data_IF_807288099716
#
_entry.id   IF_807288099716
#
_cell.length_a   1.000
_cell.length_b   1.000
_cell.length_c   1.000
_cell.angle_alpha   90.00
_cell.angle_beta   90.00
_cell.angle_gamma   90.00
#
_symmetry.space_group_name_H-M   'P 1'
#
loop_
_entity.id
_entity.type
_entity.pdbx_description
1 polymer ?
#
# COMPACT_ATOMS: atom_id res chain seq x y z
N UNK A 1 -0.56 7.21 -30.27
CA UNK A 1 0.05 7.62 -28.91
C UNK A 1 -1.24 6.59 -28.07
N UNK A 2 -0.06 6.28 -27.16
CA UNK A 2 -0.60 4.85 -26.21
C UNK A 2 -1.78 5.33 -25.62
N UNK A 3 -2.64 4.53 -25.64
CA UNK A 3 -3.36 4.45 -24.31
C UNK A 3 -3.29 4.34 -23.11
N UNK A 4 -1.87 3.56 -22.94
CA UNK A 4 -0.86 3.25 -21.90
C UNK A 4 -0.96 4.40 -20.50
N UNK A 5 -1.45 4.24 -19.95
CA UNK A 5 -1.43 4.92 -18.78
C UNK A 5 -1.65 6.13 -18.38
N UNK A 6 -2.94 6.63 -18.53
CA UNK A 6 -3.04 7.83 -17.96
C UNK A 6 -3.98 7.34 -16.15
N UNK A 7 -2.67 7.19 -15.61
CA UNK A 7 -2.96 6.69 -14.43
C UNK A 7 -3.77 7.98 -13.11
N UNK A 8 -5.14 7.91 -12.94
CA UNK A 8 -5.99 9.23 -12.25
C UNK A 8 -5.81 8.66 -11.21
N UNK A 9 -4.62 9.78 -10.58
CA UNK A 9 -4.39 9.85 -9.13
C UNK A 9 -6.12 9.37 -8.04
N UNK A 10 -6.05 8.83 -6.94
CA UNK A 10 -6.93 8.57 -6.43
C UNK A 10 -7.16 10.28 -5.39
N UNK A 11 -8.33 10.46 -5.02
CA UNK A 11 -8.52 11.53 -4.26
C UNK A 11 -7.55 12.81 -4.48
N UNK A 12 -7.07 13.09 -5.49
CA UNK A 12 -6.14 13.84 -5.40
C UNK A 12 -6.17 15.55 -5.15
N UNK A 13 -7.31 15.77 -5.77
CA UNK A 13 -7.54 17.06 -5.04
C UNK A 13 -7.60 17.10 -3.47
N UNK A 14 -8.20 16.21 -3.14
CA UNK A 14 -8.48 15.96 -1.16
C UNK A 14 -7.13 16.03 -0.75
N UNK A 15 -6.33 15.14 -1.77
CA UNK A 15 -5.15 15.10 -0.97
C UNK A 15 -4.08 15.96 -0.82
N UNK A 16 -4.05 17.18 -1.69
CA UNK A 16 -3.53 17.78 -1.94
C UNK A 16 -3.78 19.54 -0.99
N UNK A 17 -5.55 19.10 -1.03
CA UNK A 17 -6.12 20.37 -0.20
C UNK A 17 -5.46 20.01 1.35
N UNK A 18 -6.08 18.92 1.96
CA UNK A 18 -5.18 18.19 3.08
C UNK A 18 -3.86 18.26 3.45
N UNK A 19 -2.77 18.27 2.53
CA UNK A 19 -1.77 18.21 2.96
C UNK A 19 -1.73 19.85 3.61
N UNK A 20 -1.86 20.58 2.70
CA UNK A 20 -1.63 22.02 3.23
C UNK A 20 -0.78 22.17 2.98
N UNK A 21 -0.24 22.43 1.55
CA UNK A 21 1.03 22.53 1.01
C UNK A 21 1.36 24.42 0.84
N UNK A 22 2.49 24.13 1.31
CA UNK A 22 3.64 25.79 1.02
C UNK A 22 4.99 25.72 0.23
N UNK A 23 4.94 26.78 -0.28
CA UNK A 23 6.52 27.30 -0.78
C UNK A 23 7.66 26.38 0.07
N UNK A 24 8.41 26.06 -0.05
CA UNK A 24 9.99 25.64 1.10
C UNK A 24 9.44 25.00 1.71
N UNK A 25 8.89 23.89 1.49
CA UNK A 25 8.71 22.76 2.97
C UNK A 25 9.50 21.19 2.03
N UNK A 26 9.72 20.67 3.15
CA UNK A 26 10.01 18.98 2.60
C UNK A 26 8.74 18.49 2.83
N UNK A 27 8.51 17.23 1.68
CA UNK A 27 7.09 16.39 1.93
C UNK A 27 7.93 15.30 1.31
N UNK A 28 7.59 14.24 2.20
CA UNK A 28 7.29 12.40 2.12
C UNK A 28 6.24 11.73 0.74
N UNK A 29 6.52 11.52 0.07
CA UNK A 29 5.88 10.68 -0.73
C UNK A 29 6.35 9.27 -0.76
N UNK A 30 5.65 8.22 0.68
CA UNK A 30 6.01 7.18 0.70
C UNK A 30 5.36 6.12 -0.20
N UNK A 31 4.93 6.42 -0.97
CA UNK A 31 4.25 5.69 -2.24
C UNK A 31 4.18 6.20 -3.39
N UNK A 32 5.56 6.91 -3.78
CA UNK A 32 5.38 7.49 -5.09
C UNK A 32 4.66 7.05 -6.74
N UNK A 33 4.76 5.59 -6.69
CA UNK A 33 4.16 4.86 -8.20
C UNK A 33 4.73 5.87 -9.47
N UNK A 34 3.48 5.70 -10.33
CA UNK A 34 3.84 6.37 -11.44
C UNK A 34 4.03 8.67 -11.38
N UNK A 35 3.76 9.04 -9.92
CA UNK A 35 4.31 10.06 -9.56
C UNK A 35 3.27 11.02 -9.66
N UNK A 36 1.53 10.14 -9.76
CA UNK A 36 0.37 11.21 -9.95
C UNK A 36 0.65 12.02 -9.03
N UNK A 37 0.46 11.58 -7.58
CA UNK A 37 0.28 12.74 -6.11
C UNK A 37 1.17 13.55 -6.43
N UNK A 38 2.76 12.59 -6.10
CA UNK A 38 4.11 13.49 -6.42
C UNK A 38 4.55 14.17 -6.94
N UNK A 39 4.31 14.31 -8.57
CA UNK A 39 4.53 15.52 -9.17
C UNK A 39 3.82 17.06 -8.82
N UNK A 40 2.56 16.57 -8.52
CA UNK A 40 1.58 17.59 -8.15
C UNK A 40 2.24 17.95 -7.36
N UNK A 41 2.16 17.55 -5.79
CA UNK A 41 3.09 18.27 -4.72
C UNK A 41 4.42 18.58 -4.68
N UNK A 42 5.50 18.40 -5.50
CA UNK A 42 6.87 18.51 -6.18
C UNK A 42 5.92 20.30 -6.99
N UNK A 43 5.26 20.20 -7.58
CA UNK A 43 4.96 22.22 -7.77
C UNK A 43 4.56 22.86 -7.05
N UNK A 44 3.88 22.48 -6.21
CA UNK A 44 3.12 23.14 -5.25
C UNK A 44 4.17 23.67 -4.32
N UNK A 45 5.66 22.92 -3.86
CA UNK A 45 6.30 22.98 -2.89
C UNK A 45 7.73 24.02 -3.33
N UNK A 46 7.90 24.15 -4.03
CA UNK A 46 8.79 24.87 -4.84
C UNK A 46 9.08 26.46 -4.19
N UNK A 47 10.84 26.37 -3.69
CA UNK A 47 11.50 25.58 -4.14
C UNK A 47 12.45 24.55 -3.11
N UNK A 48 10.98 24.06 -1.96
CA UNK A 48 11.04 22.93 -1.03
C UNK A 48 11.45 21.58 -1.88
N UNK A 49 11.68 20.58 -0.83
CA UNK A 49 11.85 18.74 -1.55
C UNK A 49 10.56 17.92 -1.34
N UNK A 50 10.76 17.13 -2.43
CA UNK A 50 9.53 16.47 -2.02
C UNK A 50 10.70 15.04 -2.17
N UNK A 51 10.46 13.88 -1.58
CA UNK A 51 11.37 12.52 -0.96
C UNK A 51 10.17 11.37 -1.49
N UNK A 52 10.60 11.35 -2.55
CA UNK A 52 9.68 10.16 -3.25
C UNK A 52 10.08 8.60 -2.69
N UNK A 53 9.00 7.44 -2.37
CA UNK A 53 10.30 6.49 -2.04
C UNK A 53 8.83 5.17 -3.53
N UNK A 54 9.48 4.62 -4.26
CA UNK A 54 8.75 3.73 -4.86
C UNK A 54 9.63 2.48 -4.42
N UNK A 55 8.86 0.74 -3.58
CA UNK A 55 9.08 -0.42 -3.73
C UNK A 55 9.51 -0.74 -4.90
N UNK A 56 8.48 -0.41 -5.65
CA UNK A 56 8.90 -1.69 -7.18
C UNK A 56 10.09 -1.31 -7.77
N UNK A 57 10.95 -1.81 -8.40
CA UNK A 57 11.89 -1.62 -8.83
C UNK A 57 11.37 -1.78 -10.75
N UNK A 58 10.74 -1.64 -11.15
CA UNK A 58 10.03 -1.89 -12.45
C UNK A 58 9.63 -0.71 -12.53
N UNK A 59 8.87 -0.17 -11.87
CA UNK A 59 7.70 1.43 -11.77
C UNK A 59 8.49 2.36 -11.25
N UNK A 60 9.68 1.85 -10.65
CA UNK A 60 10.88 3.18 -10.04
C UNK A 60 11.50 3.21 -11.46
N UNK A 61 12.29 2.74 -11.91
CA UNK A 61 12.56 2.98 -13.55
C UNK A 61 12.36 3.38 -14.51
N UNK A 62 10.38 3.80 -14.29
CA UNK A 62 9.71 3.76 -15.49
C UNK A 62 9.61 5.39 -14.83
N UNK A 63 9.49 5.37 -13.69
CA UNK A 63 9.40 7.23 -13.30
C UNK A 63 10.52 8.25 -13.10
N UNK A 64 11.59 7.58 -12.66
CA UNK A 64 12.47 8.15 -12.80
C UNK A 64 13.62 8.47 -13.54
N UNK A 65 12.87 8.25 -15.14
CA UNK A 65 13.08 8.68 -16.55
C UNK A 65 12.55 10.18 -16.45
N UNK A 66 11.41 10.58 -15.66
CA UNK A 66 10.54 12.07 -15.74
C UNK A 66 11.28 12.45 -14.69
N UNK A 67 12.20 12.00 -13.42
CA UNK A 67 12.56 12.92 -12.56
C UNK A 67 13.36 14.14 -13.02
N UNK A 68 14.61 14.14 -14.35
CA UNK A 68 15.25 15.33 -14.47
C UNK A 68 14.70 16.51 -15.09
N UNK A 69 13.11 15.94 -15.22
CA UNK A 69 12.05 17.63 -15.28
C UNK A 69 11.92 18.23 -13.84
N UNK A 70 12.39 17.68 -12.71
CA UNK A 70 12.17 18.38 -11.48
C UNK A 70 13.39 18.49 -11.19
N UNK A 71 13.73 19.69 -10.40
CA UNK A 71 15.26 20.07 -9.60
C UNK A 71 14.64 19.86 -8.13
N UNK A 72 13.53 19.73 -7.74
CA UNK A 72 12.92 19.73 -6.46
C UNK A 72 12.85 18.21 -6.22
N UNK A 73 12.82 16.95 -6.49
CA UNK A 73 12.23 15.41 -6.47
C UNK A 73 13.35 14.76 -5.92
N UNK A 74 13.66 14.19 -4.97
CA UNK A 74 14.56 12.95 -4.82
C UNK A 74 13.89 11.60 -4.59
N UNK A 75 14.21 10.92 -5.74
CA UNK A 75 13.26 9.75 -6.02
C UNK A 75 14.23 8.15 -5.11
N UNK A 76 13.51 7.40 -4.29
CA UNK A 76 14.65 6.58 -4.09
C UNK A 76 13.82 4.70 -4.38
N UNK A 77 14.13 3.77 -4.62
CA UNK A 77 13.65 2.93 -4.60
C UNK A 77 13.68 2.13 -3.38
N UNK A 78 12.98 2.45 -2.29
CA UNK A 78 12.56 1.84 -1.42
C UNK A 78 11.50 1.74 -1.13
N UNK A 79 10.88 0.20 -0.02
CA UNK A 79 9.70 0.88 0.61
C UNK A 79 9.75 1.68 1.76
N UNK A 80 8.89 2.45 2.32
CA UNK A 80 8.24 3.01 3.21
C UNK A 80 9.07 2.51 4.60
N UNK A 81 9.00 1.19 4.74
CA UNK A 81 9.42 0.52 6.09
C UNK A 81 11.09 0.93 6.00
N UNK A 82 12.16 1.18 5.30
CA UNK A 82 13.13 1.83 5.13
C UNK A 82 13.56 3.66 4.55
N UNK A 83 12.24 4.52 5.30
CA UNK A 83 12.25 5.61 5.27
C UNK A 83 13.55 6.08 5.68
N UNK A 84 14.04 5.62 7.20
CA UNK A 84 15.42 6.14 7.61
C UNK A 84 16.55 5.88 6.59
N UNK A 85 16.84 4.97 5.70
CA UNK A 85 17.87 5.08 4.69
C UNK A 85 17.79 6.18 3.96
N UNK A 86 16.52 6.65 3.00
CA UNK A 86 16.19 8.02 2.60
C UNK A 86 16.54 9.52 3.39
N UNK A 87 16.28 9.42 4.16
CA UNK A 87 16.46 10.55 5.28
C UNK A 87 18.17 10.42 5.52
N UNK A 88 18.63 9.49 6.27
CA UNK A 88 20.11 9.28 6.07
C UNK A 88 20.79 9.92 5.04
N UNK A 89 20.71 9.32 3.67
CA UNK A 89 21.06 9.58 2.45
C UNK A 89 21.37 10.98 1.52
N UNK A 90 20.22 12.00 2.44
CA UNK A 90 19.53 13.02 2.31
C UNK A 90 20.56 14.44 3.53
N UNK A 91 20.80 13.43 4.72
CA UNK A 91 21.16 14.30 5.81
C UNK A 91 19.85 15.14 6.45
N UNK A 92 18.87 14.47 6.28
CA UNK A 92 17.85 15.04 6.62
C UNK A 92 17.45 15.07 8.23
N UNK A 93 16.51 15.51 9.38
CA UNK A 93 16.14 15.28 10.25
C UNK A 93 14.90 15.13 10.40
N UNK A 94 14.08 15.95 9.29
CA UNK A 94 12.69 15.98 9.62
C UNK A 94 12.08 16.23 8.03
N UNK A 95 11.01 16.15 7.72
CA UNK A 95 9.69 16.83 6.87
C UNK A 95 8.30 16.94 7.24
N UNK A 96 7.95 17.76 6.62
CA UNK A 96 6.74 18.45 7.39
C UNK A 96 5.51 18.37 6.84
N UNK A 97 5.66 17.73 5.86
CA UNK A 97 4.23 16.59 4.97
C UNK A 97 4.46 15.29 4.79
N UNK A 98 4.01 14.10 5.35
CA UNK A 98 4.08 12.90 4.86
C UNK A 98 2.80 12.65 3.81
N UNK A 99 2.75 11.91 2.94
CA UNK A 99 1.66 11.27 2.01
C UNK A 99 1.79 9.97 1.76
N UNK A 100 0.73 9.15 2.00
CA UNK A 100 0.74 8.03 1.43
C UNK A 100 -0.47 7.43 0.93
N UNK A 101 -0.08 6.98 -0.41
CA UNK A 101 -1.35 5.83 -1.49
C UNK A 101 -1.10 4.50 -1.38
N UNK A 102 -1.58 3.80 -0.30
CA UNK A 102 -1.40 2.55 -0.22
C UNK A 102 -1.73 1.33 -1.12
N UNK A 103 -2.39 2.06 -2.69
CA UNK A 103 -2.46 1.37 -3.03
C UNK A 103 -1.71 -0.04 -3.94
N UNK A 104 -2.48 -0.28 -5.08
CA UNK A 104 -1.53 -1.50 -6.16
C UNK A 104 -1.40 -0.44 -7.20
N UNK A 105 0.07 -0.40 -7.35
CA UNK A 105 -0.31 0.76 -8.90
C UNK A 105 -0.82 -0.11 -10.42
N UNK A 106 -1.14 0.63 -11.10
CA UNK A 106 -1.14 -0.20 -12.25
C UNK A 106 -0.57 -0.50 -13.02
N UNK A 107 1.01 -0.19 -12.88
CA UNK A 107 1.88 -0.63 -13.76
C UNK A 107 2.29 -1.89 -13.02
N UNK A 108 1.82 -2.30 -11.76
CA UNK A 108 2.45 -3.32 -10.86
C UNK A 108 1.32 -4.57 -11.23
N UNK A 109 -0.39 -4.25 -11.29
CA UNK A 109 -1.16 -5.05 -12.37
C UNK A 109 -1.04 -5.72 -13.55
N UNK A 110 -0.02 -5.10 -14.60
CA UNK A 110 0.18 -5.19 -15.49
C UNK A 110 1.47 -5.83 -16.09
N UNK A 111 2.56 -5.71 -15.14
CA UNK A 111 3.83 -6.60 -15.48
C UNK A 111 4.15 -8.12 -15.28
N UNK A 112 2.84 -8.67 -14.96
CA UNK A 112 3.08 -9.86 -15.14
C UNK A 112 3.49 -11.04 -14.36
N UNK A 113 3.18 -10.61 -13.04
CA UNK A 113 3.86 -10.54 -11.94
C UNK A 113 2.33 -11.74 -10.94
N UNK A 114 1.65 -11.43 -11.50
CA UNK A 114 0.19 -12.45 -11.10
C UNK A 114 -0.90 -11.44 -10.32
N UNK A 115 -0.40 -9.84 -10.18
CA UNK A 115 -1.59 -9.34 -9.31
C UNK A 115 -3.08 -9.31 -9.75
N UNK A 116 -3.19 -9.44 -10.87
CA UNK A 116 -4.37 -9.65 -11.90
C UNK A 116 -4.71 -10.93 -11.99
N UNK A 117 -6.13 -11.30 -10.95
CA UNK A 117 -6.61 -12.63 -11.58
C UNK A 117 -7.06 -12.82 -12.86
N UNK A 118 -7.34 -11.51 -13.62
CA UNK A 118 -8.13 -11.69 -14.77
C UNK A 118 -6.85 -12.13 -15.97
N UNK A 119 -5.79 -12.31 -15.87
CA UNK A 119 -4.53 -12.84 -16.58
C UNK A 119 -3.96 -13.63 -16.48
N UNK A 120 -3.57 -14.93 -17.48
CA UNK A 120 -2.85 -16.25 -16.58
C UNK A 120 -1.22 -15.85 -16.47
N UNK A 121 -0.73 -15.71 -15.15
CA UNK A 121 0.31 -14.97 -14.94
C UNK A 121 0.77 -16.16 -13.99
N UNK A 122 2.42 -16.11 -13.56
CA UNK A 122 2.66 -16.89 -12.79
C UNK A 122 2.66 -15.89 -11.22
N UNK A 123 1.75 -16.87 -10.42
CA UNK A 123 1.55 -16.26 -9.09
C UNK A 123 2.97 -15.86 -8.43
N UNK A 124 3.26 -14.87 -8.52
CA UNK A 124 4.92 -14.18 -7.89
C UNK A 124 3.88 -13.33 -6.79
N UNK A 125 3.55 -12.43 -7.07
CA UNK A 125 2.61 -11.20 -6.41
C UNK A 125 4.06 -10.37 -5.34
N UNK A 126 4.94 -10.34 -5.74
CA UNK A 126 6.29 -9.23 -4.99
C UNK A 126 6.48 -8.17 -5.51
N UNK A 127 5.85 -7.16 -4.80
CA UNK A 127 6.36 -5.93 -4.83
C UNK A 127 8.09 -5.66 -5.15
N UNK A 128 8.37 -5.89 -4.55
CA UNK A 128 10.11 -6.20 -4.84
C UNK A 128 10.42 -7.47 -5.78
N UNK A 129 10.78 -7.85 -6.63
CA UNK A 129 11.21 -9.50 -6.62
C UNK A 129 12.46 -9.92 -6.63
N UNK A 130 13.56 -8.93 -6.22
CA UNK A 130 14.62 -8.59 -5.33
C UNK A 130 14.40 -10.03 -4.01
N UNK A 131 13.31 -9.05 -3.17
CA UNK A 131 13.42 -9.57 -1.98
C UNK A 131 12.07 -10.59 -2.09
N UNK A 132 12.65 -11.64 -0.53
CA UNK A 132 11.29 -12.57 -0.34
C UNK A 132 11.37 -13.57 -1.75
N UNK A 133 10.33 -14.46 -1.34
CA UNK A 133 10.14 -15.83 -1.93
C UNK A 133 8.74 -15.60 -2.80
N UNK A 134 8.19 -15.70 -3.83
CA UNK A 134 7.15 -15.98 -4.54
C UNK A 134 5.88 -16.49 -4.28
N UNK A 135 4.99 -15.69 -4.35
CA UNK A 135 3.42 -16.35 -3.87
C UNK A 135 3.44 -18.35 -3.73
N UNK A 136 3.62 -18.16 -4.81
CA UNK A 136 3.64 -19.97 -5.47
C UNK A 136 4.87 -20.64 -4.45
N UNK A 137 6.13 -20.04 -4.35
CA UNK A 137 6.86 -21.01 -3.45
C UNK A 137 6.12 -20.87 -1.76
N UNK A 138 5.60 -19.66 -1.46
CA UNK A 138 5.47 -19.63 -0.07
C UNK A 138 4.25 -20.34 0.09
N UNK A 139 3.37 -20.77 -0.54
CA UNK A 139 2.30 -21.52 -0.71
C UNK A 139 2.20 -22.96 -0.71
N UNK A 140 3.62 -22.93 -1.55
CA UNK A 140 4.27 -25.00 -1.45
C UNK A 140 4.68 -25.01 -0.11
N UNK A 141 5.19 -24.51 0.75
CA UNK A 141 6.32 -24.64 1.87
C UNK A 141 5.03 -24.39 3.11
N UNK A 142 4.21 -23.55 3.62
CA UNK A 142 3.41 -23.42 4.32
C UNK A 142 2.35 -24.52 4.34
N UNK A 143 2.27 -25.17 5.91
CA UNK A 143 0.71 -26.05 5.63
C UNK A 143 -0.86 -25.41 5.41
N UNK A 144 -1.80 -25.81 5.72
CA UNK A 144 -2.78 -25.72 5.03
C UNK A 144 -3.73 -25.16 5.99
N UNK A 145 -3.65 -25.52 7.66
CA UNK A 145 -4.16 -24.30 8.39
C UNK A 145 -3.32 -23.29 8.67
N UNK A 146 -1.85 -22.94 8.13
CA UNK A 146 -1.28 -21.69 7.88
C UNK A 146 -1.95 -20.72 6.65
N UNK A 147 -1.83 -21.84 5.22
CA UNK A 147 -2.97 -20.95 4.40
C UNK A 147 -4.37 -20.35 4.72
N UNK A 148 -5.14 -21.22 5.17
CA UNK A 148 -6.27 -20.84 5.92
C UNK A 148 -6.38 -19.99 6.52
N UNK A 149 -5.59 -19.32 7.52
CA UNK A 149 -5.41 -18.70 8.51
C UNK A 149 -4.90 -17.33 7.93
N UNK A 150 -3.95 -17.47 6.75
CA UNK A 150 -3.48 -16.17 5.92
C UNK A 150 -4.99 -16.14 5.35
N UNK A 151 -5.54 -16.73 4.81
CA UNK A 151 -7.17 -16.45 4.00
C UNK A 151 -8.13 -15.66 4.47
N UNK A 152 -8.29 -16.53 5.95
CA UNK A 152 -8.93 -15.79 6.62
C UNK A 152 -8.85 -14.23 7.59
N UNK A 153 -7.80 -14.23 7.58
CA UNK A 153 -7.40 -12.99 8.49
C UNK A 153 -6.88 -11.63 7.37
N UNK A 154 -6.24 -12.08 6.45
CA UNK A 154 -6.06 -10.99 5.56
C UNK A 154 -6.75 -10.61 4.27
N UNK A 155 -7.98 -11.70 4.43
CA UNK A 155 -8.86 -11.65 2.90
C UNK A 155 -9.97 -11.57 3.44
N UNK A 156 -10.23 -11.52 4.58
CA UNK A 156 -11.37 -11.88 5.46
C UNK A 156 -12.44 -12.61 4.70
N UNK A 157 -11.98 -14.23 4.25
CA UNK A 157 -12.30 -14.87 3.21
C UNK A 157 -13.53 -15.85 4.02
N UNK A 158 -14.46 -16.04 3.81
CA UNK A 158 -15.37 -16.15 4.75
C UNK A 158 -15.47 -18.60 4.23
N UNK A 159 -14.44 -18.56 3.41
CA UNK A 159 -14.73 -20.25 2.73
C UNK A 159 -12.68 -20.68 2.54
N UNK A 160 -12.61 -19.87 3.41
CA UNK A 160 -10.91 -19.98 3.85
C UNK A 160 -9.90 -21.00 3.93
N UNK A 161 -10.98 -22.18 4.41
CA UNK A 161 -10.88 -23.76 4.62
C UNK A 161 -11.12 -24.65 3.60
N UNK A 162 -11.66 -24.47 2.99
CA UNK A 162 -11.94 -24.84 1.24
C UNK A 162 -11.00 -24.77 0.48
N UNK A 163 -10.73 -23.12 0.45
CA UNK A 163 -9.85 -22.76 -0.58
C UNK A 163 -8.56 -23.28 -0.42
N UNK A 164 -8.07 -23.10 1.08
CA UNK A 164 -6.65 -23.07 1.38
C UNK A 164 -6.65 -24.87 1.34
N UNK A 165 -7.48 -25.69 1.36
CA UNK A 165 -7.38 -27.50 0.99
C UNK A 165 -7.15 -27.46 -0.74
N UNK A 166 -8.33 -26.99 -1.40
CA UNK A 166 -8.18 -26.86 -3.21
C UNK A 166 -6.96 -26.31 -3.28
N UNK A 167 -6.47 -25.27 -3.05
CA UNK A 167 -4.80 -24.84 -3.29
C UNK A 167 -3.85 -25.73 -2.61
N UNK A 168 -3.82 -26.10 -1.64
CA UNK A 168 -2.64 -27.27 -1.58
C UNK A 168 -2.48 -28.46 -2.03
N UNK A 169 -3.96 -29.07 -2.42
CA UNK A 169 -3.87 -30.44 -3.27
C UNK A 169 -3.38 -29.70 -4.72
N UNK A 170 -3.30 -28.50 -5.48
CA UNK A 170 -3.04 -28.32 -6.26
C UNK A 170 -1.50 -27.91 -6.21
N UNK A 171 -1.41 -27.73 -5.56
CA UNK A 171 0.00 -26.96 -5.24
C UNK A 171 1.21 -28.19 -5.25
N UNK A 172 0.63 -29.06 -4.60
CA UNK A 172 1.35 -30.87 -4.93
C UNK A 172 1.61 -30.83 -5.80
N UNK A 173 0.69 -30.72 -7.28
CA UNK A 173 1.13 -31.64 -8.00
C UNK A 173 1.82 -30.56 -9.19
N UNK A 174 1.47 -29.36 -9.36
CA UNK A 174 1.98 -28.04 -9.98
C UNK A 174 3.31 -27.55 -9.55
N UNK A 175 4.84 -27.64 -10.85
CA UNK A 175 5.62 -27.03 -10.10
C UNK A 175 5.64 -25.28 -9.62
N UNK A 176 4.51 -25.05 -10.85
CA UNK A 176 4.35 -23.36 -10.73
C UNK A 176 2.75 -23.12 -10.35
N UNK A 177 2.48 -22.43 -9.76
CA UNK A 177 0.95 -22.18 -9.09
C UNK A 177 0.76 -20.97 -10.24
N UNK A 178 -0.21 -20.90 -11.06
CA UNK A 178 -0.54 -19.74 -11.91
C UNK A 178 -1.57 -19.15 -11.04
N UNK A 179 -2.08 -17.83 -11.48
CA UNK A 179 -3.38 -17.02 -11.58
C UNK A 179 -4.40 -18.00 -11.59
N UNK A 180 -4.94 -18.50 -12.94
CA UNK A 180 -6.09 -19.58 -13.13
C UNK A 180 -6.47 -20.72 -12.26
N UNK A 181 -5.00 -21.13 -11.54
CA UNK A 181 -5.39 -22.03 -10.53
C UNK A 181 -6.15 -21.68 -9.92
N UNK A 182 -5.74 -20.47 -9.35
CA UNK A 182 -6.52 -19.99 -7.74
C UNK A 182 -7.56 -19.48 -8.28
N UNK A 183 -7.80 -19.12 -9.31
CA UNK A 183 -8.97 -18.12 -9.60
C UNK A 183 -10.41 -19.07 -10.14
N UNK A 184 -9.55 -20.42 -10.79
CA UNK A 184 -10.91 -21.56 -10.82
C UNK A 184 -11.24 -22.27 -9.58
N UNK A 185 -10.68 -22.14 -8.84
CA UNK A 185 -10.97 -22.85 -7.35
C UNK A 185 -11.65 -21.97 -6.75
N UNK A 186 -11.85 -20.62 -6.72
CA UNK A 186 -12.81 -19.49 -6.34
C UNK A 186 -14.07 -19.24 -7.34
N UNK A 187 -13.78 -19.38 -8.85
CA UNK A 187 -14.68 -19.33 -9.54
C UNK A 187 -15.77 -20.85 -9.28
N UNK A 188 -15.19 -21.78 -8.91
CA UNK A 188 -16.18 -23.48 -8.57
C UNK A 188 -16.76 -23.48 -6.98
N UNK A 189 -16.41 -22.36 -6.27
CA UNK A 189 -16.94 -22.00 -5.20
C UNK A 189 -18.31 -21.22 -4.89
N UNK A 190 -18.36 -20.32 -5.94
CA UNK A 190 -18.99 -19.30 -6.06
C UNK A 190 -19.78 -18.71 -6.81
N UNK A 191 -21.05 -18.08 -6.57
CA UNK A 191 -22.11 -17.87 -7.49
C UNK A 191 -21.45 -16.65 -8.42
N UNK A 192 -21.93 -16.32 -9.66
CA UNK A 192 -20.75 -15.34 -10.83
C UNK A 192 -20.98 -14.14 -10.05
N UNK A 193 -22.16 -13.45 -9.94
CA UNK A 193 -22.45 -12.83 -9.21
C UNK A 193 -20.80 -11.86 -8.10
N UNK A 194 -20.76 -13.53 -7.41
CA UNK A 194 -19.69 -13.19 -6.23
C UNK A 194 -18.50 -13.66 -6.36
N UNK A 195 -18.08 -14.19 -7.51
CA UNK A 195 -16.79 -14.15 -7.67
C UNK A 195 -15.36 -13.24 -8.04
N UNK A 196 -16.18 -12.23 -8.29
CA UNK A 196 -14.54 -11.11 -8.18
C UNK A 196 -14.92 -10.50 -6.87
N UNK A 197 -15.71 -10.27 -6.15
CA UNK A 197 -15.39 -9.75 -4.62
C UNK A 197 -14.47 -11.01 -4.14
N UNK A 198 -14.97 -12.65 -4.34
CA UNK A 198 -13.97 -13.41 -3.61
C UNK A 198 -12.91 -13.73 -3.94
N UNK A 199 -12.35 -13.69 -5.63
CA UNK A 199 -10.65 -13.33 -5.72
C UNK A 199 -10.29 -12.14 -5.39
N UNK A 200 -10.74 -11.10 -5.07
CA UNK A 200 -10.26 -9.68 -5.12
C UNK A 200 -10.00 -10.16 -3.36
N UNK A 201 -10.39 -10.78 -2.72
CA UNK A 201 -10.20 -10.88 -1.20
C UNK A 201 -9.31 -12.38 -0.76
N UNK A 202 -8.87 -13.48 -2.07
CA UNK A 202 -8.09 -14.19 -2.02
C UNK A 202 -6.85 -13.35 -2.32
N UNK A 203 -6.90 -12.35 -3.34
CA UNK A 203 -5.51 -12.03 -3.70
C UNK A 203 -4.82 -11.01 -2.93
N UNK A 204 -5.84 -10.42 -2.34
CA UNK A 204 -5.43 -9.60 -1.11
C UNK A 204 -4.76 -10.28 0.26
N UNK A 205 -5.30 -11.15 0.43
CA UNK A 205 -4.42 -12.11 1.41
C UNK A 205 -3.48 -12.56 1.07
N UNK A 206 -3.02 -12.78 -0.29
CA UNK A 206 -1.59 -14.18 -0.60
C UNK A 206 -0.91 -12.74 -0.98
N UNK A 207 -0.97 -11.57 -1.22
CA UNK A 207 -0.58 -10.45 -1.35
C UNK A 207 -0.33 -9.52 -0.34
N UNK A 208 -0.69 -9.60 0.19
CA UNK A 208 -0.57 -9.29 2.29
C UNK A 208 0.87 -9.56 2.88
N UNK A 209 0.79 -11.29 2.98
CA UNK A 209 1.22 -11.84 3.39
C UNK A 209 2.83 -12.02 2.23
N UNK A 210 2.80 -12.49 1.01
CA UNK A 210 3.67 -12.19 0.23
C UNK A 210 4.72 -11.23 0.49
N UNK A 211 4.21 -10.03 0.83
CA UNK A 211 4.71 -8.24 0.75
C UNK A 211 4.92 -8.09 2.59
N UNK A 212 4.55 -8.52 3.37
CA UNK A 212 4.63 -8.28 4.73
C UNK A 212 3.71 -7.38 4.82
N UNK A 213 2.74 -6.85 3.88
CA UNK A 213 2.41 -4.96 3.90
C UNK A 213 2.45 -4.37 5.51
N UNK A 214 1.19 -5.58 6.21
CA UNK A 214 0.94 -4.62 7.09
C UNK A 214 2.19 -4.33 8.30
N UNK A 215 2.89 -5.42 8.40
CA UNK A 215 3.91 -5.12 9.41
C UNK A 215 5.05 -3.97 8.77
N UNK A 216 5.32 -3.72 7.58
CA UNK A 216 5.92 -2.76 6.66
C UNK A 216 5.08 -1.26 6.80
N UNK A 217 3.66 -1.56 6.61
CA UNK A 217 2.85 -0.21 6.68
C UNK A 217 3.41 0.31 8.38
N UNK A 218 2.93 -1.13 9.22
CA UNK A 218 3.62 -0.55 10.74
C UNK A 218 4.71 0.28 11.12
N UNK A 219 5.54 -0.06 10.24
CA UNK A 219 7.33 0.40 10.44
C UNK A 219 7.44 1.75 9.85
N UNK A 220 6.28 1.73 9.01
CA UNK A 220 6.65 2.83 7.75
C UNK A 220 5.70 3.94 8.05
N UNK A 221 4.73 4.04 9.11
CA UNK A 221 4.34 5.02 9.55
C UNK A 221 4.95 5.28 11.16
N UNK A 222 5.26 4.50 11.80
CA UNK A 222 6.37 4.87 12.87
C UNK A 222 7.56 5.60 12.40
N UNK A 223 8.61 5.13 11.34
CA UNK A 223 9.38 6.11 10.64
C UNK A 223 8.90 7.74 10.38
N UNK A 224 7.56 7.65 9.60
CA UNK A 224 7.37 9.03 9.28
C UNK A 224 6.77 9.82 10.18
N UNK A 225 6.15 9.30 11.26
CA UNK A 225 5.69 10.04 12.61
C UNK A 225 7.02 10.47 13.47
N UNK A 226 8.31 9.57 13.35
CA UNK A 226 9.36 9.88 13.95
C UNK A 226 9.98 11.17 13.10
N UNK A 227 10.00 11.40 11.61
CA UNK A 227 10.60 12.45 10.78
C UNK A 227 9.84 13.69 10.64
N UNK A 228 8.23 13.33 10.70
CA UNK A 228 7.50 14.72 10.44
C UNK A 228 7.55 15.37 11.81
N UNK A 229 7.65 16.69 11.70
CA UNK A 229 7.59 17.81 12.61
C UNK A 229 6.55 18.22 13.29
N UNK A 230 6.86 18.63 14.30
CA UNK A 230 5.32 18.87 15.34
C UNK A 230 4.91 19.80 14.24
N UNK A 231 3.61 20.00 14.53
CA UNK A 231 2.37 20.47 13.11
C UNK A 231 2.50 19.92 12.39
N UNK A 232 3.12 18.83 11.56
CA UNK A 232 3.36 18.49 10.48
C UNK A 232 2.27 17.97 10.47
N UNK A 233 1.36 17.54 9.14
CA UNK A 233 0.45 16.55 8.81
C UNK A 233 0.68 15.30 7.59
N UNK A 234 0.02 14.02 8.29
CA UNK A 234 -0.13 13.15 7.82
C UNK A 234 -1.29 12.86 6.93
N UNK A 235 -1.13 12.35 5.47
CA UNK A 235 -2.24 12.53 4.77
C UNK A 235 -1.70 10.81 4.55
N UNK A 236 -2.60 9.74 4.46
CA UNK A 236 -3.22 8.09 3.90
C UNK A 236 -4.14 8.45 3.31
N UNK A 237 -4.23 7.51 2.30
CA UNK A 237 -5.89 6.73 1.53
C UNK A 237 -5.41 5.45 1.34
N UNK A 238 -6.00 4.46 2.49
CA UNK A 238 -6.54 3.42 2.42
C UNK A 238 -7.06 2.46 1.64
N UNK A 239 -7.28 1.16 0.98
CA UNK A 239 -8.03 0.59 0.09
C UNK A 239 -9.28 -0.65 0.60
N UNK A 240 -8.61 -1.14 1.85
CA UNK A 240 -9.25 -2.13 2.98
C UNK A 240 -9.43 -2.08 4.42
N UNK A 241 -9.87 -2.96 5.19
CA UNK A 241 -10.12 -2.90 6.03
C UNK A 241 -9.24 -2.79 7.17
N UNK A 242 -8.15 -3.78 6.79
CA UNK A 242 -6.82 -4.15 7.80
C UNK A 242 -5.98 -2.68 7.51
N UNK A 243 -5.86 -2.39 6.17
CA UNK A 243 -5.09 -0.78 6.53
C UNK A 243 -5.45 0.08 7.19
N UNK A 244 -7.08 0.39 6.84
CA UNK A 244 -8.17 1.38 7.69
C UNK A 244 -8.01 1.49 9.13
N UNK A 245 -7.91 0.23 9.88
CA UNK A 245 -8.31 -0.10 11.20
C UNK A 245 -6.62 0.43 11.56
N UNK A 246 -5.81 -0.13 11.18
CA UNK A 246 -4.44 0.47 11.42
C UNK A 246 -4.25 1.48 11.54
N UNK A 247 -3.86 2.57 10.32
CA UNK A 247 -4.29 4.11 10.57
C UNK A 247 -5.10 4.71 11.46
N UNK A 248 -6.60 4.23 11.56
CA UNK A 248 -7.59 5.01 12.56
C UNK A 248 -6.95 4.42 14.38
N UNK A 249 -6.47 2.78 14.42
CA UNK A 249 -5.78 3.03 15.91
C UNK A 249 -4.67 4.10 15.99
N UNK A 250 -4.29 4.97 15.23
CA UNK A 250 -3.65 6.32 15.81
C UNK A 250 -4.40 7.05 16.70
N UNK A 251 -5.07 7.51 16.05
CA UNK A 251 -6.18 8.57 17.12
C UNK A 251 -6.14 8.06 18.46
N UNK A 252 -5.30 6.62 19.02
CA UNK A 252 -5.42 6.61 20.91
C UNK A 252 -4.51 7.11 20.95
N UNK A 253 -3.38 7.88 20.40
CA UNK A 253 -2.10 8.47 21.21
C UNK A 253 -2.38 9.74 21.05
N UNK A 254 -1.89 10.49 22.21
CA UNK A 254 -1.52 11.89 22.00
C UNK A 254 -0.79 12.65 21.63
N UNK A 255 0.08 12.04 20.78
CA UNK A 255 1.35 12.90 19.84
C UNK A 255 0.44 13.07 18.76
N UNK A 256 -0.85 12.78 18.00
CA UNK A 256 -1.25 13.04 17.29
C UNK A 256 -3.01 13.48 17.50
N UNK A 257 -3.27 14.33 16.42
CA UNK A 257 -4.65 14.88 16.58
C UNK A 257 -5.55 14.86 15.42
N UNK A 258 -6.35 13.73 14.81
CA UNK A 258 -7.71 13.44 14.21
C UNK A 258 -8.23 14.47 13.45
N UNK A 259 -7.46 15.01 12.45
CA UNK A 259 -8.10 16.61 11.35
C UNK A 259 -9.54 15.80 10.93
N UNK A 260 -9.80 14.79 10.27
CA UNK A 260 -10.96 13.97 9.77
C UNK A 260 -11.95 13.44 10.90
N UNK A 261 -11.85 13.08 11.80
CA UNK A 261 -13.01 12.53 12.68
C UNK A 261 -13.78 11.29 11.74
N UNK A 262 -13.72 11.15 10.89
CA UNK A 262 -14.44 10.30 10.32
C UNK A 262 -13.70 9.85 8.46
N UNK A 263 -13.25 8.64 7.78
CA UNK A 263 -12.49 9.09 6.67
C UNK A 263 -13.29 9.66 5.50
N UNK A 264 -13.06 10.17 5.07
CA UNK A 264 -13.23 11.24 3.94
C UNK A 264 -12.95 9.59 2.23
N UNK A 265 -13.80 9.88 2.21
CA UNK A 265 -14.45 8.98 0.69
C UNK A 265 -14.59 9.57 -0.78
N UNK A 266 -14.05 9.18 -1.86
CA UNK A 266 -14.43 9.59 -3.10
C UNK A 266 -15.67 9.73 -3.29
N UNK A 267 -15.90 10.75 -4.47
CA UNK A 267 -16.80 11.39 -4.67
C UNK A 267 -17.32 10.40 -5.46
N UNK A 268 -18.68 10.38 -5.91
CA UNK A 268 -19.44 9.44 -6.90
C UNK A 268 -19.17 10.02 -8.21
N UNK A 269 -18.58 10.82 -8.93
CA UNK A 269 -18.46 11.32 -9.87
C UNK A 269 -16.80 11.07 -10.07
N UNK A 270 -15.72 11.13 -9.28
CA UNK A 270 -14.44 9.81 -9.23
C UNK A 270 -14.90 8.63 -9.21
N UNK A 271 -16.00 8.19 -8.41
CA UNK A 271 -16.03 6.52 -8.72
C UNK A 271 -16.68 6.38 -10.36
N UNK A 272 -17.29 6.89 -10.60
CA UNK A 272 -17.05 6.75 -12.11
C UNK A 272 -16.53 7.32 -13.50
N UNK A 273 -15.31 8.08 -12.90
CA UNK A 273 -14.16 8.00 -13.38
C UNK A 273 -13.02 6.96 -13.53
N UNK A 274 -12.65 6.86 -12.22
CA UNK A 274 -11.77 5.64 -11.55
C UNK A 274 -12.37 4.93 -10.52
N UNK A 275 -12.92 3.88 -11.30
CA UNK A 275 -13.41 2.95 -10.08
C UNK A 275 -12.94 2.29 -9.17
N UNK A 276 -11.45 2.51 -9.22
CA UNK A 276 -10.55 1.77 -8.20
C UNK A 276 -10.44 2.47 -7.12
N UNK A 277 -10.96 4.19 -6.92
CA UNK A 277 -10.68 5.06 -5.69
C UNK A 277 -12.41 3.90 -5.15
N UNK A 278 -13.36 3.03 -5.66
CA UNK A 278 -14.39 3.01 -4.94
C UNK A 278 -14.52 2.55 -3.38
N UNK A 279 -13.27 1.64 -2.88
CA UNK A 279 -12.60 1.36 -1.66
C UNK A 279 -12.05 2.63 -0.95
N UNK A 280 -11.48 3.48 -1.28
CA UNK A 280 -10.58 4.59 -0.89
C UNK A 280 -11.32 5.01 -0.03
N UNK A 281 -10.43 4.81 1.14
CA UNK A 281 -10.79 5.72 2.41
C UNK A 281 -9.30 6.64 2.77
N UNK A 282 -9.45 8.01 2.71
CA UNK A 282 -7.99 9.23 3.30
C UNK A 282 -8.50 9.67 5.04
N UNK A 283 -7.69 9.64 5.60
CA UNK A 283 -7.59 10.38 7.15
C UNK A 283 -6.12 11.15 7.04
N UNK A 284 -6.50 11.60 7.92
CA UNK A 284 -5.36 12.80 7.98
C UNK A 284 -5.47 13.23 9.85
N UNK A 285 -4.40 13.22 9.90
CA UNK A 285 -3.51 13.73 11.30
C UNK A 285 -2.77 14.46 11.32
N UNK A 286 -2.85 15.61 12.33
CA UNK A 286 -1.30 16.16 13.01
C UNK A 286 -0.99 16.13 13.88
N UNK A 287 0.56 15.97 13.50
CA UNK A 287 1.94 15.56 14.65
C UNK A 287 1.43 16.53 15.58
N UNK A 288 1.38 16.12 17.09
CA UNK A 288 1.24 17.46 18.24
C UNK A 288 1.85 17.32 19.08
N UNK A 289 3.08 16.53 19.15
CA UNK A 289 4.53 16.05 20.17
C UNK A 289 5.03 15.22 19.50
N UNK A 290 6.27 15.44 20.05
CA UNK A 290 7.17 14.36 19.51
C UNK A 290 7.18 12.85 20.14
N UNK A 291 7.41 11.77 19.20
CA UNK A 291 7.09 10.37 18.96
C UNK A 291 8.68 9.87 19.22
N UNK A 292 8.39 8.89 20.60
CA UNK A 292 9.30 7.43 20.42
C UNK A 292 9.19 6.72 19.50
N UNK A 293 9.34 6.17 18.42
CA UNK A 293 9.05 5.52 17.42
C UNK A 293 9.02 3.80 17.63
N UNK A 294 10.60 3.63 18.80
CA UNK A 294 10.55 2.27 19.19
C UNK A 294 9.65 1.87 20.45
N UNK A 295 9.24 2.93 21.13
CA UNK A 295 7.84 2.49 21.96
C UNK A 295 6.76 2.54 21.22
N UNK A 296 6.35 3.00 20.04
CA UNK A 296 5.21 2.54 19.29
C UNK A 296 5.48 1.65 18.79
N UNK A 297 6.07 1.36 18.27
CA UNK A 297 6.74 -0.53 17.34
C UNK A 297 6.40 -1.57 18.93
N UNK A 298 6.62 -1.35 19.57
CA UNK A 298 6.47 -2.19 21.16
C UNK A 298 4.85 -1.83 21.34
N UNK A 299 4.20 -1.30 21.36
CA UNK A 299 3.18 -0.81 21.75
C UNK A 299 1.81 -2.00 20.90
N UNK A 300 1.27 -3.15 21.78
CA UNK A 300 0.16 -3.82 21.22
C UNK A 300 -1.05 -3.11 20.39
N UNK A 301 -1.52 -2.22 20.75
CA UNK A 301 -2.45 -1.76 20.13
C UNK A 301 -1.95 -1.03 18.67
N UNK A 302 -0.64 -0.43 18.18
CA UNK A 302 -0.28 -0.29 16.91
C UNK A 302 0.09 -1.76 16.72
N UNK A 303 1.05 -2.58 17.05
CA UNK A 303 1.95 -3.67 16.76
C UNK A 303 0.76 -5.27 16.29
N UNK A 304 -0.59 -5.04 16.44
CA UNK A 304 -1.26 -5.88 16.39
C UNK A 304 -3.16 -5.46 16.58
N UNK A 305 -2.92 -4.70 15.52
CA UNK A 305 -4.77 -4.05 14.94
C UNK A 305 -5.51 -5.86 14.56
N UNK A 306 -4.66 -6.55 14.34
CA UNK A 306 -5.68 -7.99 13.96
C UNK A 306 -5.90 -9.19 14.68
N UNK A 307 -5.34 -8.99 16.43
CA UNK A 307 -5.91 -9.99 17.10
C UNK A 307 -7.19 -9.63 17.53
N UNK A 308 -7.77 -10.69 16.52
CA UNK A 308 -9.11 -11.03 16.80
C UNK A 308 -9.42 -12.01 18.01
N UNK A 309 -9.79 -11.39 19.12
CA UNK A 309 -10.73 -11.54 20.14
C UNK A 309 -11.40 -12.81 20.20
#
# INVERSE_FOLDING_TARGET
MDKALTHIPVMLEEALWFLDLKEDIFVLDATFGMGGHGFQIAERIKPGLLIGLEKDPFTYSLVSQKIPLFSNIRLFNLGYEKLDIAMLRLGLSYFDRAFFDLGISSVSLENGRGFSYKKDEVLDLRFDPREGKPAYELIKEMDEKELERILRIYGEEKKAKIIAKKIKAISRKADVLRTTHIANIVDSLYHPKMRDRAKARVWQALRIYTNNELENLRKGLALALRYLSVGGRLVVITFHSLEDRMIKSLKLYDFVEDVTGKPITPSEEEIKRNPRSRSAKMRVFVKVAEVNHHSLLRDRRFANPFKVR
#
